data_IF_771246467773
#
_entry.id   IF_771246467773
#
_cell.length_a   1.000
_cell.length_b   1.000
_cell.length_c   1.000
_cell.angle_alpha   90.00
_cell.angle_beta   90.00
_cell.angle_gamma   90.00
#
_symmetry.space_group_name_H-M   'P 1'
#
loop_
_entity.id
_entity.type
_entity.pdbx_description
1 polymer ?
#
# COMPACT_ATOMS: atom_id res chain seq x y z
N UNK A 1 -1.64 4.51 -29.38
CA UNK A 1 -0.12 3.43 -29.70
C UNK A 1 0.04 2.80 -28.57
N UNK A 2 1.11 1.89 -28.34
CA UNK A 2 0.96 1.01 -27.64
C UNK A 2 2.58 1.55 -27.05
N UNK A 3 2.12 1.96 -25.53
CA UNK A 3 3.64 1.92 -25.03
C UNK A 3 4.03 1.08 -24.27
N UNK A 4 5.02 -0.37 -24.35
CA UNK A 4 5.20 -1.80 -23.62
C UNK A 4 5.48 -1.31 -21.89
N UNK A 5 6.17 0.15 -22.20
CA UNK A 5 6.67 0.29 -20.94
C UNK A 5 5.55 1.75 -20.25
N UNK A 6 4.49 1.70 -20.51
CA UNK A 6 3.74 2.36 -19.64
C UNK A 6 3.34 2.20 -18.22
N UNK A 7 3.59 3.01 -17.32
CA UNK A 7 3.23 2.77 -16.22
C UNK A 7 2.13 2.31 -15.58
N UNK A 8 1.41 1.84 -15.13
CA UNK A 8 -0.02 1.35 -14.28
C UNK A 8 0.16 2.25 -12.79
N UNK A 9 -0.38 2.60 -12.24
CA UNK A 9 -0.52 3.10 -10.88
C UNK A 9 -1.83 2.80 -10.47
N UNK A 10 -2.08 2.66 -9.16
CA UNK A 10 -2.76 2.18 -8.30
C UNK A 10 -3.07 3.04 -6.79
N UNK A 11 -3.83 3.50 -6.30
CA UNK A 11 -4.59 4.00 -5.48
C UNK A 11 -5.43 4.51 -4.71
N UNK A 12 -5.52 4.35 -3.45
CA UNK A 12 -6.81 4.46 -3.09
C UNK A 12 -6.83 5.23 -1.41
N UNK A 13 -7.70 6.04 -0.51
CA UNK A 13 -7.79 6.60 0.41
C UNK A 13 -8.60 5.70 1.62
N UNK A 14 -8.09 5.40 2.73
CA UNK A 14 -8.80 4.25 3.96
C UNK A 14 -9.05 3.07 3.44
N UNK A 15 -10.33 2.43 3.21
CA UNK A 15 -10.55 1.23 3.31
C UNK A 15 -9.90 1.09 1.84
N UNK A 16 -10.38 2.35 0.84
CA UNK A 16 -9.52 2.25 -0.62
C UNK A 16 -8.09 1.89 -0.63
N UNK A 17 -7.41 2.47 0.37
CA UNK A 17 -6.27 2.24 0.47
C UNK A 17 -5.93 0.52 0.21
N UNK A 18 -7.05 -0.07 1.42
CA UNK A 18 -6.64 -1.03 1.50
C UNK A 18 -6.72 -1.93 0.30
N UNK A 19 -7.56 -1.57 -0.69
CA UNK A 19 -7.77 -2.47 -2.04
C UNK A 19 -6.71 -1.93 -3.21
N UNK A 20 -6.44 -0.42 -3.10
CA UNK A 20 -5.42 -0.22 -4.17
C UNK A 20 -3.60 -1.35 -3.66
N UNK A 21 -3.72 -1.64 -2.09
CA UNK A 21 -2.83 -2.38 -1.55
C UNK A 21 -2.61 -4.04 -2.45
N UNK A 22 -4.12 -4.10 -2.50
CA UNK A 22 -4.06 -5.62 -2.55
C UNK A 22 -4.16 -6.00 -3.94
N UNK A 23 -4.80 -5.35 -4.80
CA UNK A 23 -4.67 -5.18 -5.97
C UNK A 23 -3.20 -4.85 -6.06
N UNK A 24 -2.55 -3.94 -6.06
CA UNK A 24 -1.32 -4.03 -6.46
C UNK A 24 0.05 -5.36 -5.60
N UNK A 25 0.39 -5.69 -4.57
CA UNK A 25 0.96 -6.51 -4.17
C UNK A 25 0.47 -7.96 -5.05
N UNK A 26 -0.97 -8.09 -5.64
CA UNK A 26 -1.12 -9.65 -5.79
C UNK A 26 -1.05 -9.24 -7.73
N UNK A 27 -0.90 -8.31 -8.16
CA UNK A 27 -0.72 -8.47 -9.77
C UNK A 27 0.61 -6.94 -9.71
N UNK A 28 2.07 -7.37 -9.75
CA UNK A 28 2.66 -6.44 -9.71
C UNK A 28 3.14 -6.59 -10.87
N UNK A 29 2.88 -7.49 -11.95
CA UNK A 29 2.73 -7.81 -13.40
C UNK A 29 2.56 -6.74 -14.13
N UNK A 30 0.88 -6.25 -13.37
CA UNK A 30 0.28 -4.74 -14.45
C UNK A 30 0.64 -3.73 -13.30
N UNK A 31 0.83 -3.72 -12.39
CA UNK A 31 1.03 -2.42 -11.69
C UNK A 31 2.14 -2.39 -11.29
N UNK A 32 2.94 -0.85 -11.36
CA UNK A 32 4.28 -0.68 -11.17
C UNK A 32 4.19 0.59 -10.14
N UNK A 33 2.99 1.24 -9.77
CA UNK A 33 3.05 2.24 -8.60
C UNK A 33 1.65 2.14 -8.17
N UNK A 34 2.20 2.31 -6.48
CA UNK A 34 1.53 2.41 -5.47
C UNK A 34 1.70 3.67 -5.01
N UNK A 35 0.23 4.25 -4.52
CA UNK A 35 -0.53 5.07 -3.70
C UNK A 35 -0.95 5.07 -2.60
N UNK A 36 -0.79 4.40 -1.63
CA UNK A 36 -1.78 4.36 -0.45
C UNK A 36 -2.05 5.14 0.72
N UNK A 37 -3.17 5.70 0.92
CA UNK A 37 -3.37 7.11 2.13
C UNK A 37 -4.20 6.71 3.39
N UNK A 38 -3.71 6.76 4.33
CA UNK A 38 -4.55 6.37 5.30
C UNK A 38 -4.84 4.90 5.29
N UNK A 39 -4.56 4.04 5.27
CA UNK A 39 -4.80 2.86 4.86
C UNK A 39 -4.86 1.77 6.24
N UNK A 40 -5.60 0.80 6.25
CA UNK A 40 -5.46 -0.54 7.21
C UNK A 40 -4.90 -2.26 5.82
N UNK A 41 -4.01 -2.54 6.63
CA UNK A 41 -3.90 -3.26 5.23
C UNK A 41 -3.61 -4.92 6.50
N UNK A 42 -4.13 -5.14 6.87
CA UNK A 42 -4.46 -6.44 7.66
C UNK A 42 -5.75 -6.45 8.53
N UNK A 43 -6.40 -7.38 8.08
CA UNK A 43 -7.87 -7.28 8.74
C UNK A 43 -7.86 -8.00 9.69
N UNK A 44 -6.80 -9.18 10.25
CA UNK A 44 -6.98 -10.17 11.30
C UNK A 44 -6.50 -9.17 12.36
N UNK A 45 -6.69 -9.06 14.17
CA UNK A 45 -7.80 -9.73 14.68
C UNK A 45 -8.52 -8.67 14.20
N UNK A 46 -8.74 -7.39 14.12
CA UNK A 46 -10.03 -6.04 14.27
C UNK A 46 -11.39 -6.75 13.85
N UNK A 47 -11.42 -6.91 12.40
CA UNK A 47 -12.19 -7.22 11.25
C UNK A 47 -12.90 -8.31 11.37
N UNK A 48 -12.06 -9.99 11.53
CA UNK A 48 -12.22 -11.13 11.20
C UNK A 48 -12.00 -11.86 12.58
N UNK A 49 -12.76 -11.45 13.61
CA UNK A 49 -13.17 -12.01 15.13
C UNK A 49 -12.06 -13.41 15.37
N UNK A 50 -11.08 -13.64 14.66
CA UNK A 50 -10.23 -14.68 14.53
C UNK A 50 -10.84 -15.55 13.77
N UNK A 51 -11.56 -15.30 12.78
CA UNK A 51 -12.07 -16.02 11.48
C UNK A 51 -10.97 -16.28 10.25
N UNK A 52 -10.61 -17.09 9.74
CA UNK A 52 -9.50 -17.91 9.49
C UNK A 52 -9.91 -18.83 8.16
N UNK A 53 -9.45 -17.89 6.85
CA UNK A 53 -10.03 -18.86 5.49
C UNK A 53 -8.93 -18.72 4.71
N UNK A 54 -8.89 -19.23 3.23
CA UNK A 54 -8.02 -18.95 2.04
C UNK A 54 -8.38 -17.64 1.45
N UNK A 55 -9.68 -17.54 1.42
CA UNK A 55 -10.05 -16.24 0.59
C UNK A 55 -9.27 -15.07 1.78
N UNK A 56 -9.77 -15.18 2.85
CA UNK A 56 -8.71 -14.27 3.84
C UNK A 56 -7.78 -14.11 3.70
N UNK A 57 -7.04 -15.07 3.57
CA UNK A 57 -5.47 -15.06 3.80
C UNK A 57 -4.87 -14.35 1.95
N UNK A 58 -5.57 -15.01 0.95
CA UNK A 58 -5.34 -14.13 -0.20
C UNK A 58 -5.53 -12.63 -0.49
N UNK A 59 -6.69 -12.09 0.59
CA UNK A 59 -6.69 -11.07 0.03
C UNK A 59 -6.40 -9.99 1.54
N UNK A 60 -5.52 -10.60 2.22
CA UNK A 60 -5.17 -9.82 3.02
C UNK A 60 -3.40 -9.57 3.49
N UNK A 61 -3.17 -8.29 2.74
CA UNK A 61 -1.86 -7.60 2.15
C UNK A 61 -0.58 -8.45 3.34
N UNK A 62 -0.98 -8.22 4.16
CA UNK A 62 0.60 -8.49 5.32
C UNK A 62 0.09 -9.96 5.39
N UNK A 63 -0.82 -10.48 5.27
CA UNK A 63 -0.42 -11.69 5.42
C UNK A 63 0.31 -12.98 4.12
N UNK A 64 -0.29 -12.39 3.00
CA UNK A 64 0.70 -12.95 2.08
C UNK A 64 1.73 -12.45 1.73
N UNK A 65 2.30 -11.34 2.09
CA UNK A 65 3.45 -10.71 1.56
C UNK A 65 4.68 -11.35 2.38
N UNK A 66 3.94 -11.61 3.69
CA UNK A 66 5.07 -12.08 4.54
C UNK A 66 5.42 -13.55 4.45
N UNK A 67 4.22 -14.06 3.78
CA UNK A 67 4.60 -15.52 3.23
C UNK A 67 4.93 -15.39 1.66
N UNK A 68 5.62 -14.78 1.08
CA UNK A 68 5.71 -14.53 -0.23
C UNK A 68 6.93 -15.45 -0.94
N UNK A 69 6.88 -16.17 -1.73
CA UNK A 69 8.20 -16.97 -2.16
C UNK A 69 8.27 -16.57 -3.51
N UNK A 70 7.12 -16.54 -4.23
CA UNK A 70 7.50 -16.63 -5.93
C UNK A 70 8.01 -15.49 -6.27
N UNK A 71 9.55 -15.89 -6.93
CA UNK A 71 10.94 -15.30 -7.40
C UNK A 71 10.31 -14.42 -8.18
N UNK A 72 9.55 -14.45 -8.72
CA UNK A 72 9.07 -13.40 -10.04
C UNK A 72 8.34 -12.08 -9.43
N UNK A 73 7.23 -12.74 -8.74
CA UNK A 73 6.91 -11.50 -7.96
C UNK A 73 7.66 -10.50 -7.11
N UNK A 74 8.50 -10.89 -6.42
CA UNK A 74 9.28 -10.67 -5.19
C UNK A 74 10.44 -9.59 -6.35
N UNK A 75 11.04 -10.30 -7.63
CA UNK A 75 11.71 -9.33 -8.43
C UNK A 75 11.08 -8.26 -8.93
N UNK A 76 9.97 -8.36 -9.24
CA UNK A 76 9.10 -7.38 -9.64
C UNK A 76 8.87 -6.15 -8.96
N UNK A 77 8.53 -6.25 -7.33
CA UNK A 77 8.30 -5.68 -6.63
C UNK A 77 9.64 -4.93 -5.72
N UNK A 78 10.79 -5.79 -5.79
CA UNK A 78 12.34 -5.35 -5.26
C UNK A 78 12.82 -4.19 -6.57
N UNK A 79 12.38 -4.58 -7.79
CA UNK A 79 13.52 -3.78 -8.83
C UNK A 79 12.66 -3.21 -9.67
N UNK A 80 11.30 -3.30 -9.46
CA UNK A 80 10.64 -2.67 -10.78
C UNK A 80 8.62 -1.62 -10.20
N UNK A 81 9.27 -1.86 -9.14
CA UNK A 81 7.79 -1.01 -8.52
C UNK A 81 8.95 0.26 -7.57
N UNK A 82 7.27 1.30 -7.65
CA UNK A 82 6.96 2.27 -6.65
C UNK A 82 6.78 2.65 -5.89
N UNK A 83 6.59 2.58 -4.93
CA UNK A 83 5.61 2.16 -3.44
C UNK A 83 5.72 3.50 -2.75
N UNK A 84 4.06 3.98 -2.22
CA UNK A 84 4.35 5.18 -1.33
C UNK A 84 3.13 4.90 -0.62
N UNK A 85 3.27 5.00 1.17
CA UNK A 85 2.37 4.41 2.14
C UNK A 85 2.69 5.97 2.72
N UNK A 86 1.55 6.69 2.79
CA UNK A 86 1.05 7.96 3.84
C UNK A 86 -0.04 7.95 4.83
N UNK A 87 0.38 8.37 5.67
CA UNK A 87 -0.75 8.33 6.66
C UNK A 87 -0.59 9.77 7.47
N UNK A 88 -1.69 10.38 7.69
CA UNK A 88 -1.68 11.36 8.80
C UNK A 88 -1.47 10.59 10.12
N UNK A 89 -1.31 11.98 11.35
CA UNK A 89 -1.43 11.11 12.70
C UNK A 89 -2.09 12.16 13.83
N UNK A 90 -3.53 12.79 12.98
CA UNK A 90 -4.50 12.98 13.25
C UNK A 90 -5.70 12.49 13.74
N UNK A 91 -6.87 13.22 13.86
CA UNK A 91 -8.24 12.51 14.56
C UNK A 91 -8.50 11.58 13.33
N UNK A 92 -8.66 10.38 14.02
CA UNK A 92 -9.03 8.88 13.57
C UNK A 92 -8.54 7.97 12.44
N UNK A 93 -6.91 8.69 12.45
CA UNK A 93 -5.88 8.14 11.75
C UNK A 93 -5.17 6.90 12.38
N UNK A 94 -4.50 6.12 11.75
CA UNK A 94 -3.94 4.79 12.18
C UNK A 94 -2.17 4.61 12.27
N UNK A 95 -1.71 5.46 12.14
CA UNK A 95 -0.36 5.12 11.71
C UNK A 95 0.26 3.83 11.37
N UNK A 96 0.05 3.37 12.79
CA UNK A 96 0.20 1.76 13.10
C UNK A 96 -0.13 0.93 12.39
N UNK A 97 -0.68 0.82 11.30
CA UNK A 97 -1.02 0.43 10.17
C UNK A 97 -0.04 0.18 9.27
N UNK A 98 0.10 1.63 8.70
CA UNK A 98 0.95 1.90 7.56
C UNK A 98 2.55 1.69 8.07
N UNK A 99 2.98 1.47 9.06
CA UNK A 99 4.01 0.84 9.88
C UNK A 99 4.26 -0.62 9.52
N UNK A 100 3.19 -1.02 9.96
CA UNK A 100 3.12 -2.51 9.84
C UNK A 100 3.78 -3.26 9.00
N UNK A 101 2.71 -2.49 7.58
CA UNK A 101 2.47 -2.42 6.39
C UNK A 101 4.68 -2.51 5.64
N UNK A 102 4.91 -1.44 6.32
CA UNK A 102 6.15 -0.84 6.24
C UNK A 102 7.63 -2.18 6.18
N UNK A 103 6.92 -2.58 8.11
CA UNK A 103 7.45 -3.39 8.48
C UNK A 103 7.81 -4.61 7.99
N UNK A 104 6.51 -5.42 7.26
CA UNK A 104 6.57 -6.40 6.43
C UNK A 104 7.62 -6.28 5.32
N UNK A 105 6.96 -5.77 4.26
CA UNK A 105 8.24 -4.94 3.08
C UNK A 105 9.57 -4.72 3.58
N UNK A 106 9.89 -4.24 4.80
CA UNK A 106 11.08 -4.46 4.76
C UNK A 106 11.63 -5.92 4.56
N UNK A 107 10.68 -6.81 5.55
CA UNK A 107 11.32 -8.00 5.84
C UNK A 107 11.36 -8.69 4.38
N UNK A 108 10.78 -8.37 3.19
CA UNK A 108 11.01 -9.09 2.30
C UNK A 108 11.58 -8.03 1.14
N UNK A 109 12.58 -7.24 1.65
CA UNK A 109 13.77 -6.68 0.69
C UNK A 109 12.87 -5.68 -0.44
N UNK A 110 11.54 -5.71 -0.22
CA UNK A 110 11.23 -4.38 -0.90
C UNK A 110 11.18 -3.22 -0.21
N UNK A 111 11.23 -2.42 -1.09
CA UNK A 111 11.52 -1.07 -1.37
C UNK A 111 10.38 0.07 -1.17
N UNK A 112 10.30 1.02 -0.85
CA UNK A 112 9.33 2.03 -0.17
C UNK A 112 9.69 3.06 0.50
N UNK A 113 8.73 3.93 0.30
CA UNK A 113 8.92 5.14 0.70
C UNK A 113 7.32 5.12 1.71
N UNK A 114 7.95 5.43 3.03
CA UNK A 114 6.84 5.71 4.20
C UNK A 114 6.87 6.73 4.87
N UNK A 115 5.99 7.85 4.82
CA UNK A 115 5.51 9.54 5.17
C UNK A 115 4.11 8.88 6.09
N UNK A 116 5.04 9.64 7.21
CA UNK A 116 3.95 10.25 8.51
C UNK A 116 3.82 11.47 8.25
N UNK A 117 2.63 12.16 7.97
CA UNK A 117 1.85 13.44 7.94
C UNK A 117 2.03 13.82 9.54
N UNK A 118 1.76 14.82 9.66
CA UNK A 118 1.45 16.09 10.97
C UNK A 118 0.52 15.24 12.03
N UNK A 119 0.70 15.75 13.36
CA UNK A 119 -0.48 15.28 14.32
C UNK A 119 -2.05 16.20 14.10
N UNK A 120 -1.89 17.30 13.10
CA UNK A 120 -2.95 18.28 12.62
C UNK A 120 -3.74 17.27 11.56
N UNK A 121 -2.89 15.86 11.03
CA UNK A 121 -3.44 15.37 9.66
C UNK A 121 -4.40 14.59 9.77
N UNK A 122 -5.73 14.66 9.60
CA UNK A 122 -6.31 13.93 10.03
C UNK A 122 -7.26 12.92 9.20
N UNK A 123 -7.84 12.02 9.13
CA UNK A 123 -8.34 10.94 8.45
C UNK A 123 -9.75 11.54 7.52
N UNK A 124 -9.56 12.23 6.79
CA UNK A 124 -10.88 12.94 5.53
C UNK A 124 -10.10 13.36 4.04
N UNK A 125 -10.78 13.33 3.46
CA UNK A 125 -10.70 14.23 2.21
C UNK A 125 -9.66 15.15 1.81
N UNK A 126 -10.41 16.44 2.62
CA UNK A 126 -9.19 17.84 2.68
C UNK A 126 -7.75 17.46 2.63
N UNK A 127 -7.64 16.26 3.40
CA UNK A 127 -5.74 16.06 3.60
C UNK A 127 -5.43 15.10 2.25
N UNK A 128 -6.24 13.85 1.68
CA UNK A 128 -6.23 12.93 0.68
C UNK A 128 -6.09 14.05 -0.27
N UNK A 129 -7.12 14.94 -0.82
CA UNK A 129 -6.48 15.84 -1.97
C UNK A 129 -5.21 16.81 -1.86
N UNK A 130 -4.69 17.00 -1.06
CA UNK A 130 -3.72 17.20 -0.49
C UNK A 130 -2.36 16.26 -1.06
N UNK A 131 -2.50 15.29 -0.38
CA UNK A 131 -1.55 14.29 -0.71
C UNK A 131 -1.26 13.55 -2.03
N UNK A 132 -2.63 13.30 -2.70
CA UNK A 132 -2.45 12.53 -4.10
C UNK A 132 -1.52 13.01 -4.70
N UNK A 133 -1.98 14.73 -5.26
CA UNK A 133 -1.31 15.67 -5.99
C UNK A 133 -0.21 15.54 -5.90
N UNK A 134 0.64 15.51 -4.41
CA UNK A 134 1.96 16.10 -3.78
C UNK A 134 2.32 14.85 -4.33
N UNK A 135 2.00 13.61 -3.97
CA UNK A 135 2.74 12.44 -4.21
C UNK A 135 2.77 11.75 -5.84
N UNK A 136 2.39 12.45 -6.91
CA UNK A 136 1.91 12.34 -8.18
C UNK A 136 3.10 13.34 -8.89
N UNK A 137 2.87 14.87 -8.34
CA UNK A 137 4.09 15.53 -8.46
C UNK A 137 5.61 15.24 -8.07
N UNK A 138 5.45 15.38 -6.75
CA UNK A 138 6.80 15.38 -6.50
C UNK A 138 7.72 13.81 -5.79
N UNK A 139 6.81 12.63 -6.36
CA UNK A 139 7.41 11.52 -5.25
C UNK A 139 7.68 10.28 -6.09
N UNK A 140 6.40 10.11 -7.34
CA UNK A 140 6.01 9.16 -8.23
C UNK A 140 7.37 9.73 -8.89
N UNK A 141 8.25 8.25 -9.64
CA UNK A 141 9.07 8.37 -10.55
C UNK A 141 8.86 7.76 -11.89
N UNK A 142 8.69 8.77 -12.77
CA UNK A 142 7.47 8.61 -13.99
C UNK A 142 8.76 8.52 -15.02
#
# INVERSE_FOLDING_TARGET
MDNPRARVGVTGASFGAFHAANQFFRRPDLFDTLIAMSGFFDLEPDYTQGYKSDDLYFNNPVSYIANMHDDHSLHLLRHESDIHIVTGQGAYEAPHCSRHLSEVLWQKGIGHNLDLWGADVNHDWPWWRKMLPFFIGEKVRW
#
